data_IF_683146752297
#
_entry.id   IF_683146752297
#
_cell.length_a   1.000
_cell.length_b   1.000
_cell.length_c   1.000
_cell.angle_alpha   90.00
_cell.angle_beta   90.00
_cell.angle_gamma   90.00
#
_symmetry.space_group_name_H-M   'P 1'
#
loop_
_entity.id
_entity.type
_entity.pdbx_description
1 polymer ?
#
# COMPACT_ATOMS: atom_id res chain seq x y z
N UNK A 1 -37.65 29.37 -16.04
CA UNK A 1 -37.29 28.94 -15.36
C UNK A 1 -36.21 28.26 -15.70
N UNK A 2 -35.34 28.39 -14.99
CA UNK A 2 -33.83 27.93 -15.51
C UNK A 2 -33.49 26.69 -15.03
N UNK A 3 -33.63 25.64 -15.37
CA UNK A 3 -32.60 24.06 -14.59
C UNK A 3 -31.65 24.74 -14.01
N UNK A 4 -31.50 24.12 -13.10
CA UNK A 4 -30.44 24.00 -12.24
C UNK A 4 -29.32 23.23 -13.03
N UNK A 5 -28.23 23.45 -13.32
CA UNK A 5 -26.77 22.99 -13.89
C UNK A 5 -26.50 22.02 -12.65
N UNK A 6 -26.55 21.23 -13.08
CA UNK A 6 -25.95 20.00 -12.41
C UNK A 6 -24.40 20.09 -12.57
N UNK A 7 -24.22 19.88 -11.60
CA UNK A 7 -22.28 20.02 -11.84
C UNK A 7 -21.68 18.79 -12.38
N UNK A 8 -22.57 17.87 -12.25
CA UNK A 8 -21.76 16.84 -13.24
C UNK A 8 -20.55 15.82 -12.74
N UNK A 9 -20.31 16.06 -11.70
CA UNK A 9 -19.29 16.18 -11.13
C UNK A 9 -20.24 14.36 -10.48
N UNK A 10 -18.52 13.33 -10.78
CA UNK A 10 -19.41 12.21 -10.49
C UNK A 10 -18.91 12.06 -8.72
N UNK A 11 -19.77 11.13 -7.83
CA UNK A 11 -19.37 10.62 -6.92
C UNK A 11 -17.93 10.35 -6.51
N UNK A 12 -17.17 9.23 -8.08
CA UNK A 12 -15.78 9.26 -7.49
C UNK A 12 -14.73 10.56 -7.34
N UNK A 13 -15.24 11.52 -8.15
CA UNK A 13 -14.43 13.18 -8.07
C UNK A 13 -14.61 13.47 -6.54
N UNK A 14 -15.83 13.36 -5.94
CA UNK A 14 -16.13 14.21 -4.83
C UNK A 14 -15.13 13.94 -3.83
N UNK A 15 -15.30 12.02 -4.05
CA UNK A 15 -14.51 11.13 -2.84
C UNK A 15 -12.46 11.46 -2.95
N UNK A 16 -12.54 11.31 -4.34
CA UNK A 16 -10.88 11.61 -4.70
C UNK A 16 -10.28 12.79 -4.10
N UNK A 17 -11.90 13.95 -4.85
CA UNK A 17 -11.19 15.64 -4.17
C UNK A 17 -11.51 15.90 -2.58
N UNK A 18 -12.09 14.91 -1.91
CA UNK A 18 -11.66 15.04 -0.34
C UNK A 18 -10.16 14.21 0.08
N UNK A 19 -10.26 13.00 -0.59
CA UNK A 19 -9.14 12.08 -0.42
C UNK A 19 -7.77 12.88 -0.69
N UNK A 20 -7.40 13.79 -1.69
CA UNK A 20 -6.40 14.69 -1.94
C UNK A 20 -6.26 15.59 -1.11
N UNK A 21 -7.61 16.27 -0.61
CA UNK A 21 -7.24 17.67 0.36
C UNK A 21 -6.80 16.88 1.35
N UNK A 22 -7.14 15.53 2.32
CA UNK A 22 -6.49 14.71 3.40
C UNK A 22 -4.56 14.95 2.70
N UNK A 23 -4.47 14.25 2.04
CA UNK A 23 -3.15 13.67 1.33
C UNK A 23 -2.53 14.95 1.32
N UNK A 24 -2.99 16.23 0.48
CA UNK A 24 -1.56 17.34 0.29
C UNK A 24 -2.05 18.79 1.64
N UNK A 25 -2.71 17.96 2.86
CA UNK A 25 -2.88 18.84 3.70
C UNK A 25 -1.53 19.01 4.97
N UNK A 26 -0.56 18.05 4.36
CA UNK A 26 0.81 17.84 4.50
C UNK A 26 1.79 17.92 3.02
N UNK A 27 2.76 18.74 2.82
CA UNK A 27 3.27 18.97 2.11
C UNK A 27 4.25 17.41 1.80
N UNK A 28 4.76 17.27 0.72
CA UNK A 28 5.84 15.91 0.71
C UNK A 28 5.31 14.81 -0.03
N UNK A 29 5.51 13.74 -0.02
CA UNK A 29 5.30 12.52 -0.62
C UNK A 29 4.17 12.00 0.39
N UNK A 30 3.41 10.87 -0.34
CA UNK A 30 2.01 10.03 0.20
C UNK A 30 2.78 8.76 -0.22
N UNK A 31 2.43 7.87 0.71
CA UNK A 31 1.91 6.20 0.74
C UNK A 31 0.75 6.08 0.98
N UNK A 32 0.03 5.58 0.11
CA UNK A 32 -1.38 5.04 0.38
C UNK A 32 -1.12 3.53 0.14
N UNK A 33 -1.92 2.74 1.31
CA UNK A 33 -1.26 1.42 1.71
C UNK A 33 -2.93 0.97 1.66
N UNK A 34 -3.23 0.02 0.76
CA UNK A 34 -4.31 -0.78 0.27
C UNK A 34 -4.68 -1.69 0.43
N UNK A 35 -5.26 -2.90 1.48
CA UNK A 35 -5.10 -4.19 1.24
C UNK A 35 -6.45 -4.82 0.79
N UNK A 36 -6.16 -6.11 -0.17
CA UNK A 36 -7.25 -6.98 -0.35
C UNK A 36 -6.91 -7.96 -0.69
N UNK A 37 -8.30 -8.85 -0.34
CA UNK A 37 -8.20 -10.42 -0.16
C UNK A 37 -7.98 -10.97 -1.31
N UNK A 38 -7.26 -12.05 -1.12
CA UNK A 38 -5.83 -13.09 -1.85
C UNK A 38 -6.56 -13.53 -3.19
N UNK A 39 -7.97 -14.20 -2.75
CA UNK A 39 -8.83 -15.16 -3.96
C UNK A 39 -10.13 -13.82 -4.89
N UNK A 40 -10.46 -12.91 -4.16
CA UNK A 40 -11.26 -11.98 -4.68
C UNK A 40 -11.33 -10.55 -5.13
N UNK A 41 -9.58 -10.28 -4.79
CA UNK A 41 -9.20 -9.04 -4.91
C UNK A 41 -10.23 -7.70 -4.47
N UNK A 42 -10.94 -8.39 -3.75
CA UNK A 42 -12.03 -7.08 -3.06
C UNK A 42 -11.41 -6.56 -1.89
N UNK A 43 -11.45 -4.90 -2.10
CA UNK A 43 -10.97 -3.90 -1.13
C UNK A 43 -11.06 -4.31 1.10
N UNK A 44 -10.22 -4.68 1.39
CA UNK A 44 -10.76 -4.69 2.50
C UNK A 44 -10.61 -3.46 3.03
N UNK A 45 -9.50 -3.08 3.54
CA UNK A 45 -9.19 -1.61 3.81
C UNK A 45 -8.04 -1.03 3.38
N UNK A 46 -7.59 0.46 3.63
CA UNK A 46 -6.55 1.63 3.57
C UNK A 46 -6.37 2.30 4.63
N UNK A 47 -4.86 2.70 4.37
CA UNK A 47 -4.26 4.13 4.93
C UNK A 47 -3.64 4.92 4.16
N UNK A 48 -3.47 6.22 4.50
CA UNK A 48 -2.91 7.21 4.30
C UNK A 48 -1.60 7.53 4.92
N UNK A 49 -0.38 7.59 4.18
CA UNK A 49 0.26 8.01 5.24
C UNK A 49 1.29 9.11 4.39
N UNK A 50 1.02 10.87 4.75
CA UNK A 50 1.70 11.72 4.03
C UNK A 50 2.64 12.45 4.81
N UNK A 51 3.50 13.33 4.29
CA UNK A 51 4.49 14.02 5.53
C UNK A 51 5.77 14.31 4.07
N UNK A 52 6.74 15.00 4.77
CA UNK A 52 7.64 15.87 4.31
C UNK A 52 8.73 14.77 3.97
N UNK A 53 9.31 15.42 2.65
CA UNK A 53 10.58 14.28 2.17
C UNK A 53 11.36 14.66 3.00
N UNK A 54 11.85 13.14 3.37
CA UNK A 54 13.21 13.15 4.34
C UNK A 54 13.98 12.29 3.74
N UNK A 55 14.16 11.71 2.49
CA UNK A 55 15.17 10.75 1.94
C UNK A 55 16.24 10.01 3.00
N UNK A 56 15.49 9.08 3.55
CA UNK A 56 16.26 8.55 4.53
C UNK A 56 16.92 7.14 4.08
N UNK A 57 18.15 6.32 4.18
CA UNK A 57 18.91 5.51 4.37
C UNK A 57 17.67 4.38 4.29
N UNK A 58 19.31 3.31 3.87
CA UNK A 58 17.89 1.60 4.36
C UNK A 58 18.60 1.26 5.92
N UNK A 59 19.84 1.98 6.91
CA UNK A 59 19.81 1.17 7.87
C UNK A 59 18.99 2.29 8.96
N UNK A 60 18.79 3.48 8.67
CA UNK A 60 17.79 4.33 9.11
C UNK A 60 16.38 3.93 9.17
N UNK A 61 15.67 3.49 8.07
CA UNK A 61 14.04 2.58 7.99
C UNK A 61 14.55 1.39 8.38
N UNK A 62 15.67 0.59 8.55
CA UNK A 62 15.66 -0.55 9.47
C UNK A 62 15.17 -0.39 10.62
N UNK A 63 16.23 0.64 11.09
CA UNK A 63 15.65 0.68 12.74
C UNK A 63 14.35 1.41 13.45
N UNK A 64 13.83 2.19 12.11
CA UNK A 64 12.39 3.04 12.04
C UNK A 64 11.00 1.64 11.29
N UNK A 65 11.13 0.53 11.13
CA UNK A 65 10.92 -0.53 10.88
C UNK A 65 10.75 -1.17 12.42
N UNK A 66 11.85 -1.67 12.76
CA UNK A 66 11.90 -2.75 13.89
C UNK A 66 11.17 -1.72 15.17
N UNK A 67 11.43 -0.23 15.06
CA UNK A 67 10.69 0.07 16.38
C UNK A 67 9.33 0.20 15.77
N UNK A 68 8.90 0.79 14.87
CA UNK A 68 7.44 0.45 14.85
C UNK A 68 6.75 -0.78 14.79
N UNK A 69 6.94 -1.14 13.95
CA UNK A 69 6.92 -2.83 13.71
C UNK A 69 7.27 -4.05 14.33
N UNK A 70 8.39 -3.94 14.82
CA UNK A 70 8.73 -5.01 15.65
C UNK A 70 9.79 -5.71 14.28
N UNK A 71 9.71 -5.44 13.22
CA UNK A 71 10.02 -5.93 12.04
C UNK A 71 11.23 -5.27 10.73
N UNK A 72 12.24 -5.41 11.20
CA UNK A 72 13.44 -4.88 10.68
C UNK A 72 14.86 -4.98 10.87
N UNK A 73 15.77 -5.27 11.80
CA UNK A 73 16.65 -5.10 12.38
C UNK A 73 17.28 -7.10 11.98
N UNK A 74 16.46 -7.65 11.93
CA UNK A 74 16.39 -9.29 11.94
C UNK A 74 15.74 -9.46 10.20
N UNK A 75 15.35 -8.85 9.65
CA UNK A 75 14.85 -8.80 8.39
C UNK A 75 15.79 -8.97 7.16
N UNK A 76 15.83 -9.34 6.24
CA UNK A 76 16.34 -9.14 5.04
C UNK A 76 15.78 -7.97 4.15
N UNK A 77 16.53 -7.45 3.34
CA UNK A 77 15.72 -6.36 2.75
C UNK A 77 15.45 -7.36 1.27
N UNK A 78 13.92 -7.26 0.67
CA UNK A 78 13.50 -7.56 -0.19
C UNK A 78 13.27 -6.41 -1.32
N UNK A 79 12.76 -6.62 -2.82
CA UNK A 79 12.45 -5.83 -3.81
C UNK A 79 13.85 -4.75 -3.73
N UNK A 80 13.29 -3.76 -4.27
CA UNK A 80 14.11 -2.51 -4.85
C UNK A 80 13.17 -1.18 -4.44
N UNK A 81 13.86 0.05 -4.34
CA UNK A 81 13.19 0.94 -4.57
C UNK A 81 12.52 1.68 -3.00
N UNK A 82 11.23 2.30 -3.62
CA UNK A 82 10.59 3.05 -2.74
C UNK A 82 9.30 2.18 -2.29
N UNK A 83 8.67 1.35 -0.97
CA UNK A 83 9.19 1.44 -0.06
C UNK A 83 10.22 0.61 0.17
N UNK A 84 11.18 0.40 1.47
CA UNK A 84 12.08 -0.21 1.98
C UNK A 84 11.03 -1.57 2.86
N UNK A 85 11.18 -2.73 2.52
CA UNK A 85 10.21 -3.94 2.72
C UNK A 85 11.41 -4.99 3.61
N UNK A 86 11.58 -4.84 4.93
CA UNK A 86 12.19 -5.69 5.95
C UNK A 86 11.43 -7.12 6.03
N UNK A 87 11.67 -8.53 5.33
CA UNK A 87 11.36 -9.62 5.62
C UNK A 87 12.12 -10.26 6.17
N UNK A 88 11.94 -10.93 7.62
CA UNK A 88 12.01 -12.23 8.31
C UNK A 88 11.31 -13.21 7.97
N UNK A 89 11.47 -14.02 7.28
CA UNK A 89 10.92 -15.74 7.09
C UNK A 89 10.93 -15.93 8.37
N UNK A 90 9.86 -16.39 8.47
CA UNK A 90 9.13 -17.30 9.76
C UNK A 90 10.20 -18.75 9.68
N UNK A 91 10.72 -18.72 11.00
CA UNK A 91 10.85 -20.25 11.91
C UNK A 91 9.62 -20.79 12.29
N UNK A 92 9.42 -20.34 13.35
CA UNK A 92 7.88 -20.49 13.89
C UNK A 92 6.92 -19.07 14.13
N UNK A 93 8.32 -17.97 13.75
CA UNK A 93 7.74 -16.21 14.01
C UNK A 93 8.75 -15.90 12.85
N UNK A 94 7.72 -14.99 12.20
CA UNK A 94 8.43 -14.38 11.32
C UNK A 94 7.90 -13.22 11.24
N UNK A 95 7.96 -11.92 10.27
CA UNK A 95 7.29 -10.87 9.91
C UNK A 95 7.68 -9.91 9.12
N UNK A 96 7.14 -8.96 8.46
CA UNK A 96 7.45 -7.77 7.48
C UNK A 96 7.05 -6.76 8.28
N UNK A 97 8.24 -5.63 7.63
CA UNK A 97 8.28 -4.07 8.35
C UNK A 97 8.38 -3.05 7.21
N UNK A 98 7.55 -2.45 6.70
CA UNK A 98 7.67 -1.58 5.68
C UNK A 98 7.77 -0.06 5.98
N UNK A 99 8.37 0.75 5.05
CA UNK A 99 8.96 2.12 5.17
C UNK A 99 9.43 3.16 4.09
N UNK A 100 8.85 3.82 3.90
CA UNK A 100 8.37 5.15 3.18
C UNK A 100 10.05 5.32 2.76
N UNK A 101 10.75 5.24 1.60
CA UNK A 101 12.28 5.91 2.00
C UNK A 101 11.86 7.27 1.67
N UNK A 102 10.94 7.74 1.12
CA UNK A 102 10.42 9.41 0.39
C UNK A 102 9.87 9.90 1.99
N UNK A 103 9.60 9.55 2.84
CA UNK A 103 9.25 10.38 3.98
C UNK A 103 9.69 9.91 4.84
N UNK A 104 10.10 8.48 5.23
CA UNK A 104 10.89 7.83 6.61
C UNK A 104 10.00 7.45 6.75
N UNK A 105 8.42 7.36 7.02
CA UNK A 105 7.32 6.71 7.75
C UNK A 105 7.40 5.22 7.52
N UNK A 106 7.27 4.41 8.44
CA UNK A 106 6.49 3.17 8.75
C UNK A 106 5.02 3.25 8.01
N UNK A 107 4.38 1.77 6.76
CA UNK A 107 3.34 1.97 6.32
C UNK A 107 3.00 0.96 6.29
N UNK A 108 3.89 -0.40 6.75
CA UNK A 108 2.79 -1.46 7.28
C UNK A 108 4.06 -2.54 7.89
N UNK A 109 3.10 -3.01 8.46
CA UNK A 109 3.80 -4.20 9.44
C UNK A 109 3.29 -5.20 10.05
N UNK A 110 2.97 -6.22 9.64
CA UNK A 110 2.65 -7.63 10.40
C UNK A 110 3.70 -9.12 10.64
N UNK A 111 2.71 -9.76 11.34
CA UNK A 111 3.24 -11.02 11.65
C UNK A 111 3.14 -12.65 10.66
N UNK A 112 3.82 -13.06 10.24
CA UNK A 112 3.94 -14.60 10.08
C UNK A 112 4.22 -15.43 10.73
N UNK A 113 3.12 -16.42 11.05
CA UNK A 113 3.39 -17.72 11.84
C UNK A 113 3.20 -18.91 11.42
N UNK A 114 4.11 -19.72 11.45
CA UNK A 114 3.96 -21.47 10.86
C UNK A 114 3.01 -21.88 11.69
N UNK A 115 2.04 -22.80 11.30
CA UNK A 115 1.07 -22.85 11.62
C UNK A 115 -0.58 -22.59 11.94
N UNK A 116 -0.36 -21.11 12.33
CA UNK A 116 -1.07 -19.97 13.13
C UNK A 116 -1.46 -18.86 11.70
N UNK A 117 -2.15 -17.88 12.69
CA UNK A 117 -2.60 -16.62 12.28
C UNK A 117 -1.54 -15.29 13.05
N UNK A 118 -0.70 -15.33 11.72
CA UNK A 118 -0.20 -13.47 12.23
C UNK A 118 -1.20 -12.64 11.86
N UNK A 119 -0.81 -11.24 12.87
CA UNK A 119 -1.71 -10.26 13.20
C UNK A 119 -0.73 -9.00 12.34
N UNK A 120 -1.73 -7.99 11.51
CA UNK A 120 -1.28 -7.10 10.99
C UNK A 120 -1.20 -6.01 12.15
N UNK A 121 0.01 -5.92 12.73
CA UNK A 121 0.17 -4.95 13.81
C UNK A 121 0.66 -3.18 13.41
N UNK A 122 0.57 -3.15 12.39
CA UNK A 122 0.71 -1.38 11.58
C UNK A 122 0.47 -1.64 10.55
N UNK A 123 -0.19 -0.24 9.91
CA UNK A 123 -0.85 0.74 11.07
C UNK A 123 -1.97 -0.14 12.14
N UNK A 124 -2.23 0.62 13.30
CA UNK A 124 -3.36 -0.12 14.33
C UNK A 124 -4.41 0.37 13.53
N UNK A 125 -4.99 0.33 12.88
CA UNK A 125 -6.40 1.32 12.62
C UNK A 125 -5.97 1.34 10.87
N UNK A 126 -7.69 0.58 10.38
CA UNK A 126 -7.57 0.74 8.76
C UNK A 126 -8.76 1.62 8.67
N UNK A 127 -8.88 2.49 7.61
CA UNK A 127 -10.04 3.29 7.41
C UNK A 127 -10.74 1.83 6.58
N UNK A 128 -12.12 2.30 6.53
CA UNK A 128 -13.10 1.05 5.66
C UNK A 128 -12.84 0.94 4.10
N UNK A 129 -13.17 -0.16 3.60
CA UNK A 129 -13.05 -0.49 1.99
C UNK A 129 -14.39 0.37 1.91
N UNK A 130 -15.10 0.96 2.25
CA UNK A 130 -16.57 1.30 1.14
C UNK A 130 -16.18 2.44 1.32
N UNK A 131 -15.22 3.07 1.39
CA UNK A 131 -14.29 5.04 1.51
C UNK A 131 -13.87 4.85 -0.41
N UNK A 132 -13.25 4.03 -0.35
CA UNK A 132 -12.21 3.57 -1.54
C UNK A 132 -12.88 4.27 -2.99
N UNK A 133 -14.53 3.37 -2.88
CA UNK A 133 -15.13 3.40 -4.32
C UNK A 133 -14.27 2.22 -4.85
N UNK A 134 -15.86 1.40 -6.00
CA UNK A 134 -14.87 1.01 -6.96
C UNK A 134 -15.53 1.13 -8.33
N UNK A 135 -14.96 1.21 -9.41
CA UNK A 135 -14.81 1.78 -10.52
C UNK A 135 -14.83 3.69 -10.53
N UNK A 136 -13.90 4.20 -9.91
CA UNK A 136 -13.57 5.10 -10.24
C UNK A 136 -13.15 5.12 -11.46
N UNK A 137 -12.91 5.40 -12.51
CA UNK A 137 -11.90 5.75 -13.53
C UNK A 137 -11.23 6.87 -13.55
N UNK A 138 -9.88 6.77 -12.87
CA UNK A 138 -8.92 8.37 -12.92
C UNK A 138 -8.12 8.01 -14.17
N UNK A 139 -8.07 9.02 -14.44
CA UNK A 139 -7.45 9.90 -16.16
C UNK A 139 -5.85 9.08 -15.74
N UNK A 140 -5.10 9.01 -14.36
CA UNK A 140 -3.86 9.17 -14.13
C UNK A 140 -3.67 7.43 -13.82
N UNK A 141 -2.35 6.88 -14.16
CA UNK A 141 -2.40 5.49 -14.11
C UNK A 141 -1.39 5.20 -12.08
N UNK A 142 -0.47 3.83 -12.55
CA UNK A 142 -0.26 3.29 -11.25
C UNK A 142 1.47 3.88 -11.23
N UNK A 143 1.96 5.07 -12.02
CA UNK A 143 2.52 5.16 -12.12
C UNK A 143 3.90 4.58 -13.50
N UNK A 144 5.16 5.30 -13.74
CA UNK A 144 5.91 4.57 -14.71
C UNK A 144 6.87 2.96 -13.92
N UNK A 145 6.54 2.92 -12.87
CA UNK A 145 7.04 1.72 -12.35
C UNK A 145 5.71 0.83 -11.46
N UNK A 146 5.78 -0.56 -11.53
CA UNK A 146 4.94 -1.17 -10.82
C UNK A 146 5.53 -2.57 -10.65
N UNK A 147 6.04 -3.06 -9.69
CA UNK A 147 6.32 -4.47 -9.03
C UNK A 147 5.69 -5.00 -7.94
N UNK A 148 6.50 -6.68 -7.76
CA UNK A 148 5.52 -7.09 -6.33
C UNK A 148 6.53 -8.13 -5.99
N UNK A 149 6.45 -8.23 -4.40
CA UNK A 149 7.12 -9.41 -3.88
C UNK A 149 6.30 -10.82 -3.08
N UNK A 150 6.75 -11.80 -3.59
CA UNK A 150 5.54 -13.14 -2.57
C UNK A 150 6.25 -13.25 -1.54
N UNK A 151 5.90 -13.14 -0.30
CA UNK A 151 6.45 -13.56 0.84
C UNK A 151 6.09 -14.86 1.11
N UNK A 152 5.53 -15.62 0.78
CA UNK A 152 5.47 -16.74 0.57
C UNK A 152 6.39 -17.61 0.46
N UNK A 153 7.00 -17.65 -0.93
CA UNK A 153 7.89 -17.91 -1.64
C UNK A 153 9.18 -17.22 -1.80
N UNK A 154 9.34 -16.28 -0.99
CA UNK A 154 10.43 -15.04 -0.83
C UNK A 154 11.10 -14.81 -2.53
N UNK A 155 10.04 -14.68 -3.59
CA UNK A 155 10.43 -14.39 -4.83
C UNK A 155 9.79 -13.14 -5.62
N UNK A 156 10.27 -12.54 -6.78
CA UNK A 156 9.63 -11.89 -7.02
C UNK A 156 8.14 -12.07 -7.82
N UNK A 157 7.03 -11.20 -8.19
CA UNK A 157 6.28 -11.38 -8.59
C UNK A 157 5.76 -11.50 -9.84
N UNK A 158 5.33 -12.02 -10.95
CA UNK A 158 5.09 -11.74 -12.57
C UNK A 158 4.00 -10.90 -12.49
N UNK A 159 4.34 -10.04 -13.90
CA UNK A 159 3.25 -8.59 -13.78
C UNK A 159 1.69 -9.68 -14.18
N UNK A 160 1.56 -10.53 -15.09
CA UNK A 160 0.47 -11.29 -15.04
C UNK A 160 0.12 -11.62 -14.14
N UNK A 161 0.43 -12.17 -12.55
CA UNK A 161 0.32 -11.87 -11.88
C UNK A 161 -0.37 -10.92 -10.56
N UNK A 162 0.01 -10.33 -11.22
CA UNK A 162 -0.22 -9.13 -10.50
C UNK A 162 -1.34 -7.71 -10.78
N UNK A 163 -2.14 -8.51 -12.27
CA UNK A 163 -2.28 -7.79 -12.88
C UNK A 163 -4.02 -7.44 -12.48
N UNK A 164 -4.26 -8.62 -11.80
CA UNK A 164 -6.01 -8.63 -10.95
C UNK A 164 -5.87 -7.35 -10.34
N UNK A 165 -5.28 -7.38 -9.03
CA UNK A 165 -4.56 -6.59 -8.02
C UNK A 165 -4.91 -4.91 -8.17
N UNK A 166 -3.57 -4.89 -9.59
CA UNK A 166 -3.82 -4.03 -10.27
C UNK A 166 -4.46 -2.94 -10.54
N UNK A 167 -5.52 -4.24 -11.39
CA UNK A 167 -7.27 -3.46 -12.06
C UNK A 167 -8.12 -3.08 -10.64
N UNK A 168 -8.22 -3.88 -9.65
CA UNK A 168 -8.36 -3.74 -8.41
C UNK A 168 -8.31 -1.97 -7.97
N UNK A 169 -6.90 -1.77 -7.58
CA UNK A 169 -6.42 -0.45 -7.32
C UNK A 169 -6.84 0.86 -8.00
N UNK A 170 -6.66 0.35 -9.32
CA UNK A 170 -6.81 1.70 -10.67
C UNK A 170 -8.48 1.93 -10.52
N UNK A 171 -9.23 0.94 -10.22
CA UNK A 171 -10.68 1.29 -9.77
C UNK A 171 -11.28 2.09 -8.75
N UNK A 172 -9.83 2.66 -7.65
CA UNK A 172 -10.20 3.00 -6.25
C UNK A 172 -10.24 4.41 -6.23
N UNK A 173 -10.60 5.22 -5.47
CA UNK A 173 -10.37 6.56 -5.53
C UNK A 173 -8.82 7.04 -5.15
N UNK A 174 -8.09 6.16 -4.74
CA UNK A 174 -6.78 6.05 -4.05
C UNK A 174 -5.84 6.94 -5.38
N UNK A 175 -5.50 6.47 -6.81
CA UNK A 175 -4.92 7.11 -7.61
C UNK A 175 -5.47 8.44 -8.07
N UNK A 176 -6.48 8.17 -8.52
CA UNK A 176 -7.06 9.75 -8.57
C UNK A 176 -7.06 10.81 -7.57
N UNK A 177 -6.87 10.65 -6.38
CA UNK A 177 -6.51 11.35 -5.33
C UNK A 177 -5.28 12.11 -5.32
N UNK A 178 -4.17 10.90 -5.56
CA UNK A 178 -2.85 11.26 -5.92
C UNK A 178 -2.73 12.28 -6.93
N UNK A 179 -3.62 11.87 -8.19
CA UNK A 179 -3.47 12.78 -9.12
C UNK A 179 -3.79 13.91 -9.37
N UNK A 180 -4.81 14.26 -8.33
CA UNK A 180 -5.32 15.80 -8.36
C UNK A 180 -4.24 16.86 -7.99
N UNK A 181 -3.06 16.69 -7.56
CA UNK A 181 -2.45 17.42 -6.70
C UNK A 181 -0.84 16.77 -7.05
N UNK A 182 -1.08 15.84 -8.30
CA UNK A 182 0.53 15.19 -8.03
C UNK A 182 0.28 14.39 -9.14
N UNK A 183 1.32 13.22 -9.06
CA UNK A 183 1.23 12.29 -9.82
C UNK A 183 2.02 10.67 -8.50
N UNK A 184 1.72 9.67 -9.61
CA UNK A 184 1.95 8.37 -8.60
C UNK A 184 3.06 7.89 -9.41
N UNK A 185 4.51 7.91 -8.55
CA UNK A 185 5.36 7.70 -9.00
C UNK A 185 6.00 6.19 -8.99
N UNK A 186 5.18 5.39 -7.98
CA UNK A 186 5.89 4.20 -8.39
C UNK A 186 4.19 3.62 -7.70
N UNK A 187 4.53 2.28 -8.39
CA UNK A 187 3.38 1.04 -7.57
C UNK A 187 4.07 -0.47 -6.55
N UNK A 188 3.99 -0.26 -5.62
CA UNK A 188 4.83 -1.78 -5.14
C UNK A 188 3.37 -2.30 -4.59
N UNK A 189 3.65 -3.85 -4.93
CA UNK A 189 2.72 -5.18 -4.08
C UNK A 189 3.49 -5.92 -3.17
N UNK A 190 3.01 -6.32 -2.08
CA UNK A 190 3.31 -7.91 -1.63
C UNK A 190 2.09 -8.54 -1.19
N UNK A 191 2.44 -10.09 -1.90
CA UNK A 191 1.58 -11.37 -1.24
C UNK A 191 1.89 -11.63 -0.10
N UNK A 192 1.32 -11.09 0.87
CA UNK A 192 1.62 -11.22 2.76
C UNK A 192 0.40 -12.62 2.99
N UNK A 193 1.02 -13.64 3.26
CA UNK A 193 0.85 -14.47 3.46
C UNK A 193 -0.19 -14.76 5.23
N UNK A 194 0.33 -14.16 6.11
CA UNK A 194 0.26 -14.38 7.38
C UNK A 194 -0.14 -15.86 7.97
N UNK A 195 0.20 -16.44 7.27
CA UNK A 195 0.91 -18.05 7.80
C UNK A 195 1.54 -18.89 6.90
N UNK A 196 2.62 -20.03 7.39
CA UNK A 196 3.27 -20.45 6.31
C UNK A 196 3.51 -21.91 6.89
N UNK A 197 3.86 -22.92 6.04
CA UNK A 197 4.23 -24.55 6.24
C UNK A 197 2.88 -24.78 5.36
N UNK A 198 1.70 -24.43 5.75
CA UNK A 198 0.14 -24.85 4.59
C UNK A 198 -0.11 -23.44 4.36
N UNK A 199 0.02 -23.13 3.60
CA UNK A 199 -0.48 -21.80 2.80
C UNK A 199 -1.76 -21.61 3.21
N UNK A 200 -2.32 -20.72 3.47
CA UNK A 200 -3.67 -20.65 3.46
C UNK A 200 -4.40 -19.50 3.02
N UNK A 201 -5.08 -19.10 1.44
CA UNK A 201 -5.26 -18.84 0.99
C UNK A 201 -6.61 -17.74 1.38
N UNK A 202 -7.11 -18.17 2.40
CA UNK A 202 -8.15 -17.26 3.45
C UNK A 202 -7.50 -16.21 4.23
N UNK A 203 -6.67 -16.41 4.99
CA UNK A 203 -5.79 -15.86 5.59
C UNK A 203 -4.25 -14.61 4.78
N UNK A 204 -4.51 -15.26 3.72
CA UNK A 204 -3.75 -14.27 2.69
C UNK A 204 -4.29 -12.73 2.31
N UNK A 205 -3.39 -11.93 1.98
CA UNK A 205 -3.63 -10.53 1.13
C UNK A 205 -2.63 -9.69 0.38
N UNK A 206 -3.01 -9.09 -0.34
CA UNK A 206 -2.29 -8.27 -1.49
C UNK A 206 -2.61 -6.97 -0.44
N UNK A 207 -1.07 -6.77 -0.41
CA UNK A 207 -0.95 -5.42 -0.01
C UNK A 207 -0.12 -4.76 -0.65
N UNK A 208 -0.96 -3.48 -1.13
CA UNK A 208 -0.59 -2.50 -1.98
C UNK A 208 -0.27 -1.05 -1.92
N UNK A 209 0.93 -0.87 -1.84
CA UNK A 209 1.41 0.82 -1.92
C UNK A 209 1.44 1.47 -3.23
N UNK A 210 0.60 2.55 -3.07
CA UNK A 210 0.57 3.56 -4.05
C UNK A 210 1.74 4.88 -3.40
N UNK A 211 2.65 5.32 -4.46
CA UNK A 211 3.71 6.23 -3.83
C UNK A 211 3.51 7.41 -4.88
N UNK A 212 3.53 8.63 -3.99
CA UNK A 212 2.77 9.69 -4.86
C UNK A 212 3.54 11.09 -4.08
N UNK A 213 3.15 12.01 -4.81
CA UNK A 213 3.30 13.42 -4.21
C UNK A 213 3.88 14.15 -5.55
N UNK A 214 4.39 15.42 -4.90
CA UNK A 214 4.74 16.60 -6.04
C UNK A 214 6.16 16.35 -6.63
N UNK A 215 6.28 16.72 -7.54
CA UNK A 215 7.85 17.00 -7.81
C UNK A 215 8.09 18.32 -7.52
N UNK A 216 9.49 18.04 -7.09
CA UNK A 216 10.53 18.64 -7.19
C UNK A 216 10.73 19.37 -7.99
#
# INVERSE_FOLDING_TARGET
MQDPVDSGQSPCDERARRLAQEIYAHPGAVTAVARFDYSTYEPLGFEIFAGPYSAISEAEARVRAQTDTGFGTGGGLVGSGDPFVFYQSPGDFGGVGVVSQRTGLSVFGGEIVWDGRGEISYPSSWRPASELRTRCTSSGGLGPSVSGWNLATSSAIQEAELAPVLDRIRETVIPAAIWFGGYVFDTKVILYPRSVGAFDPSSAEWIVFVNGGWLE
#
